data_IF_470179717972
#
_entry.id   IF_470179717972
#
_cell.length_a   1.000
_cell.length_b   1.000
_cell.length_c   1.000
_cell.angle_alpha   90.00
_cell.angle_beta   90.00
_cell.angle_gamma   90.00
#
_symmetry.space_group_name_H-M   'P 1'
#
loop_
_entity.id
_entity.type
_entity.pdbx_description
1 polymer ?
#
# COMPACT_ATOMS: atom_id res chain seq x y z
N UNK A 1 15.95 66.78 -29.84
CA UNK A 1 15.22 66.01 -31.11
C UNK A 1 15.20 64.95 -30.30
N UNK A 2 13.62 64.03 -30.26
CA UNK A 2 13.81 63.11 -29.43
C UNK A 2 13.53 62.04 -30.75
N UNK A 3 13.90 60.79 -30.15
CA UNK A 3 13.43 59.04 -30.57
C UNK A 3 14.09 58.18 -29.59
N UNK A 4 13.34 57.79 -28.42
CA UNK A 4 12.34 56.40 -28.72
C UNK A 4 13.07 54.97 -28.88
N UNK A 5 13.18 54.45 -27.84
CA UNK A 5 12.70 52.94 -28.20
C UNK A 5 12.92 51.96 -26.57
N UNK A 6 11.83 52.12 -25.62
CA UNK A 6 10.99 50.88 -25.61
C UNK A 6 11.74 50.10 -24.43
N UNK A 7 11.25 50.57 -22.84
CA UNK A 7 11.54 49.73 -22.10
C UNK A 7 10.46 48.31 -22.31
N UNK A 8 10.85 47.40 -22.04
CA UNK A 8 10.22 46.01 -21.50
C UNK A 8 9.62 46.43 -20.30
N UNK A 9 8.11 45.93 -19.89
CA UNK A 9 7.51 45.50 -18.76
C UNK A 9 8.69 44.99 -17.59
N UNK A 10 9.16 45.57 -16.78
CA UNK A 10 9.37 45.11 -15.61
C UNK A 10 7.77 43.71 -14.96
N UNK A 11 7.79 42.73 -15.41
CA UNK A 11 6.79 41.95 -14.90
C UNK A 11 7.28 42.24 -13.21
N UNK A 12 6.37 42.80 -12.57
CA UNK A 12 6.21 42.67 -11.46
C UNK A 12 5.91 41.22 -10.98
N UNK A 13 6.80 40.40 -10.30
CA UNK A 13 6.16 39.31 -9.52
C UNK A 13 5.71 39.58 -8.30
N UNK A 14 4.20 39.99 -8.67
CA UNK A 14 3.26 39.79 -7.46
C UNK A 14 3.96 38.84 -6.78
N UNK A 15 4.84 38.41 -5.83
CA UNK A 15 4.99 37.97 -4.71
C UNK A 15 3.58 38.06 -4.19
N UNK A 16 2.14 37.40 -4.05
CA UNK A 16 1.55 37.64 -2.83
C UNK A 16 2.45 36.95 -1.83
N UNK A 17 2.44 37.19 -0.62
CA UNK A 17 2.75 36.48 0.60
C UNK A 17 1.79 35.80 0.79
N UNK A 18 2.23 34.53 -0.04
CA UNK A 18 1.40 33.21 1.63
C UNK A 18 0.80 33.36 2.56
N UNK A 19 -0.14 33.87 2.89
CA UNK A 19 -0.08 34.41 4.49
C UNK A 19 -0.19 33.09 5.30
N UNK A 20 0.68 32.99 5.83
CA UNK A 20 1.46 32.22 7.16
C UNK A 20 0.65 32.65 7.96
N UNK A 21 -0.28 31.56 8.15
CA UNK A 21 -1.37 32.19 8.87
C UNK A 21 -0.78 32.36 10.43
N UNK A 22 -0.96 33.83 10.78
CA UNK A 22 -0.17 34.16 12.06
C UNK A 22 -0.77 32.95 13.22
N UNK A 23 0.58 32.53 14.25
CA UNK A 23 -0.05 31.73 15.34
C UNK A 23 -1.17 31.80 16.36
N UNK A 24 -1.16 33.21 16.40
CA UNK A 24 -2.27 33.62 16.70
C UNK A 24 -3.64 33.12 16.53
N UNK A 25 -3.93 33.41 14.87
CA UNK A 25 -4.74 33.20 14.39
C UNK A 25 -4.97 31.57 14.68
N UNK A 26 -4.29 31.12 14.39
CA UNK A 26 -4.51 29.77 14.24
C UNK A 26 -4.38 29.07 15.27
N UNK A 27 -4.05 29.99 16.49
CA UNK A 27 -4.28 29.27 17.78
C UNK A 27 -6.00 29.74 18.52
N UNK A 28 -6.40 30.67 17.39
CA UNK A 28 -7.94 31.22 17.64
C UNK A 28 -8.91 30.13 17.02
N UNK A 29 -8.36 29.47 15.72
CA UNK A 29 -9.03 28.90 14.98
C UNK A 29 -9.30 27.41 16.03
N UNK A 30 -7.95 26.45 16.41
CA UNK A 30 -7.94 25.61 17.17
C UNK A 30 -8.46 25.45 18.16
N UNK A 31 -8.97 26.96 19.34
CA UNK A 31 -10.07 27.12 20.50
C UNK A 31 -11.19 26.91 19.88
N UNK A 32 -12.20 27.55 18.63
CA UNK A 32 -12.99 27.54 17.83
C UNK A 32 -13.23 25.71 17.70
N UNK A 33 -12.44 25.22 16.99
CA UNK A 33 -12.62 23.89 16.55
C UNK A 33 -12.68 23.23 17.94
N UNK A 34 -12.11 23.07 19.23
CA UNK A 34 -12.09 22.24 20.17
C UNK A 34 -13.76 22.72 20.44
N UNK A 35 -14.18 23.72 21.02
CA UNK A 35 -15.39 23.98 21.64
C UNK A 35 -16.74 23.10 20.77
N UNK A 36 -16.22 22.76 19.32
CA UNK A 36 -17.12 21.97 19.05
C UNK A 36 -17.01 19.87 19.28
N UNK A 37 -15.56 19.66 19.79
CA UNK A 37 -15.61 18.44 20.11
C UNK A 37 -16.36 17.90 21.35
N UNK A 38 -16.98 16.36 21.26
CA UNK A 38 -17.22 15.93 22.37
C UNK A 38 -16.51 16.43 23.65
N UNK A 39 -17.11 16.63 24.91
CA UNK A 39 -16.66 16.98 26.21
C UNK A 39 -15.24 16.30 26.54
N UNK A 40 -15.04 15.18 26.52
CA UNK A 40 -14.17 14.25 26.97
C UNK A 40 -12.72 14.80 26.04
N UNK A 41 -12.69 14.88 24.90
CA UNK A 41 -11.97 15.57 23.87
C UNK A 41 -11.36 17.24 23.74
N UNK A 42 -12.66 17.96 24.46
CA UNK A 42 -12.44 19.52 24.92
C UNK A 42 -10.86 19.98 25.80
N UNK A 43 -10.16 18.59 26.51
CA UNK A 43 -9.09 18.93 27.51
C UNK A 43 -7.69 18.41 26.69
N UNK A 44 -7.59 18.19 25.18
CA UNK A 44 -7.28 17.83 24.87
C UNK A 44 -5.83 19.00 23.80
N UNK A 45 -4.69 18.31 24.35
CA UNK A 45 -3.24 19.62 23.30
C UNK A 45 -3.96 20.21 22.00
N UNK A 46 -3.38 21.42 21.58
CA UNK A 46 -4.04 22.14 20.62
C UNK A 46 -3.19 21.44 19.80
N UNK A 47 -2.10 20.96 19.69
CA UNK A 47 -1.28 20.12 18.50
C UNK A 47 -2.18 19.26 17.76
N UNK A 48 -3.12 18.34 18.65
CA UNK A 48 -3.70 17.34 18.17
C UNK A 48 -5.53 17.81 17.58
N UNK A 49 -5.15 19.18 17.30
CA UNK A 49 -6.90 19.45 17.46
C UNK A 49 -7.33 19.51 16.00
N UNK A 50 -6.41 19.84 14.92
CA UNK A 50 -6.45 19.66 13.76
C UNK A 50 -6.72 18.50 13.12
N UNK A 51 -5.96 17.62 13.90
CA UNK A 51 -5.50 15.87 13.48
C UNK A 51 -7.53 15.25 13.94
N UNK A 52 -8.04 15.59 15.21
CA UNK A 52 -9.00 15.42 15.40
C UNK A 52 -10.46 15.87 15.13
N UNK A 53 -10.10 17.51 14.52
CA UNK A 53 -10.68 18.03 13.51
C UNK A 53 -11.24 17.00 11.57
N UNK A 54 -9.98 16.36 11.39
CA UNK A 54 -10.53 15.76 10.52
C UNK A 54 -10.89 14.07 10.28
N UNK A 55 -11.05 13.80 11.56
CA UNK A 55 -11.59 12.10 11.81
C UNK A 55 -13.27 12.55 11.60
N UNK A 56 -13.42 11.33 10.77
CA UNK A 56 -15.16 11.38 10.89
C UNK A 56 -15.81 11.41 12.35
N UNK A 57 -17.06 11.81 12.33
CA UNK A 57 -17.95 12.05 13.40
C UNK A 57 -18.13 10.72 13.86
N UNK A 58 -17.92 9.50 13.46
CA UNK A 58 -17.95 8.14 13.91
C UNK A 58 -16.60 7.66 15.04
N UNK A 59 -15.80 8.20 14.20
CA UNK A 59 -14.33 8.23 14.93
C UNK A 59 -14.35 8.88 16.36
N UNK A 60 -14.38 10.33 15.77
CA UNK A 60 -14.73 11.69 17.04
C UNK A 60 -14.99 10.98 18.34
N UNK A 61 -16.71 9.87 18.43
CA UNK A 61 -17.43 9.65 19.24
C UNK A 61 -16.62 8.69 19.86
N UNK A 62 -16.20 7.71 19.06
CA UNK A 62 -15.58 6.73 19.45
C UNK A 62 -14.34 7.00 20.50
N UNK A 63 -13.34 8.13 19.93
CA UNK A 63 -12.45 8.73 20.53
C UNK A 63 -12.55 9.15 21.82
N UNK A 64 -13.66 10.07 21.97
CA UNK A 64 -14.40 10.57 23.33
C UNK A 64 -14.60 9.62 23.87
N UNK A 65 -15.20 8.23 23.71
CA UNK A 65 -15.51 7.18 24.97
C UNK A 65 -14.24 6.49 25.30
N UNK A 66 -12.98 6.39 24.40
CA UNK A 66 -12.14 5.91 25.12
C UNK A 66 -10.80 6.91 25.26
N UNK A 67 -11.27 8.18 25.48
CA UNK A 67 -10.21 9.46 26.02
C UNK A 67 -9.51 9.35 26.89
N UNK A 68 -9.99 8.54 27.93
CA UNK A 68 -9.58 8.31 29.33
C UNK A 68 -8.91 6.84 29.09
N UNK A 69 -8.77 5.97 28.99
CA UNK A 69 -8.56 4.48 28.25
C UNK A 69 -7.50 4.52 27.45
N UNK A 70 -6.73 5.50 26.78
CA UNK A 70 -5.52 5.38 25.72
C UNK A 70 -4.42 6.26 26.82
N UNK A 71 -3.19 5.20 26.54
CA UNK A 71 -2.02 5.45 26.57
C UNK A 71 -1.22 6.50 25.70
N UNK A 72 -2.22 6.63 24.40
CA UNK A 72 -1.11 7.34 23.23
C UNK A 72 -2.60 8.36 22.47
N UNK A 73 -2.79 9.09 22.77
CA UNK A 73 -3.83 9.98 21.82
C UNK A 73 -3.65 10.47 20.50
N UNK A 74 -2.08 10.65 19.76
CA UNK A 74 -1.35 10.30 18.61
C UNK A 74 -1.77 9.25 17.75
N UNK A 75 -1.56 7.98 18.68
CA UNK A 75 -1.51 6.68 17.72
C UNK A 75 -3.04 6.19 17.87
N UNK A 76 -4.48 6.54 18.47
CA UNK A 76 -5.57 6.72 18.69
C UNK A 76 -5.76 7.16 17.09
N UNK A 77 -5.66 8.75 17.01
CA UNK A 77 -6.31 9.49 16.31
C UNK A 77 -5.29 8.89 14.65
N UNK A 78 -4.43 8.22 14.69
CA UNK A 78 -4.07 7.61 13.44
C UNK A 78 -4.55 6.45 12.78
N UNK A 79 -5.02 5.57 14.14
CA UNK A 79 -5.74 4.36 13.95
C UNK A 79 -7.25 4.73 13.08
N UNK A 80 -7.54 5.91 13.79
CA UNK A 80 -9.11 6.18 13.81
C UNK A 80 -9.04 6.59 12.31
N UNK A 81 -7.65 7.48 11.38
CA UNK A 81 -7.98 8.18 10.08
C UNK A 81 -7.95 7.31 9.21
N UNK A 82 -7.32 6.09 9.73
CA UNK A 82 -7.20 5.05 8.61
C UNK A 82 -8.38 3.62 8.86
N UNK A 83 -8.50 3.49 9.87
CA UNK A 83 -9.71 2.79 10.64
C UNK A 83 -11.37 3.28 11.15
N UNK A 84 -12.02 4.11 10.00
CA UNK A 84 -12.80 4.95 11.09
C UNK A 84 -13.92 4.11 11.57
N UNK A 85 -13.95 2.41 11.07
CA UNK A 85 -14.87 1.83 11.59
C UNK A 85 -14.64 0.88 12.56
N UNK A 86 -13.18 1.02 13.02
CA UNK A 86 -12.55 -0.29 14.41
C UNK A 86 -13.38 -0.13 15.29
N UNK A 87 -13.82 -1.23 15.71
CA UNK A 87 -14.50 -1.75 17.16
C UNK A 87 -13.53 -0.89 18.30
N UNK A 88 -14.31 -0.21 19.21
CA UNK A 88 -13.64 -0.05 20.95
C UNK A 88 -12.89 -0.79 21.25
N UNK A 89 -13.00 -2.33 21.58
CA UNK A 89 -11.90 -3.15 21.99
C UNK A 89 -10.72 -3.36 21.28
N UNK A 90 -10.99 -3.43 19.69
CA UNK A 90 -9.44 -3.24 18.99
C UNK A 90 -8.73 -2.45 19.04
N UNK A 91 -9.21 -1.09 18.80
CA UNK A 91 -9.00 0.24 18.83
C UNK A 91 -8.37 0.24 20.44
N UNK A 92 -8.93 0.40 21.68
CA UNK A 92 -8.10 -0.14 22.67
C UNK A 92 -6.62 -0.84 23.36
N UNK A 93 -7.07 -1.90 22.87
CA UNK A 93 -5.46 -3.41 22.59
C UNK A 93 -5.04 -2.28 21.54
N UNK A 94 -4.80 -2.11 20.67
CA UNK A 94 -3.74 -1.60 19.49
C UNK A 94 -2.86 -0.31 20.29
N UNK A 95 -3.67 0.40 20.65
CA UNK A 95 -3.25 2.17 21.15
C UNK A 95 -2.17 1.90 22.59
N UNK A 96 -2.65 0.82 23.17
CA UNK A 96 -2.68 0.65 24.79
C UNK A 96 -1.57 -1.01 24.29
N UNK A 97 -0.88 -1.65 23.54
CA UNK A 97 -0.28 -2.43 23.23
C UNK A 97 1.38 -1.75 22.85
N UNK A 98 2.36 -2.55 23.95
CA UNK A 98 3.81 -1.43 24.21
C UNK A 98 4.84 -2.19 23.43
N UNK A 99 4.43 -2.87 22.51
CA UNK A 99 4.97 -3.43 21.41
C UNK A 99 4.56 -3.21 19.99
N UNK A 100 5.62 -3.43 19.31
CA UNK A 100 5.52 -3.06 17.98
C UNK A 100 4.47 -3.37 16.92
N UNK A 101 3.91 -2.43 16.42
CA UNK A 101 2.60 -2.54 15.71
C UNK A 101 2.62 -3.49 14.55
N UNK A 102 1.82 -4.94 15.21
CA UNK A 102 1.78 -5.95 14.23
C UNK A 102 0.57 -6.00 13.50
N UNK A 103 0.65 -5.00 12.43
CA UNK A 103 -0.48 -4.82 11.50
C UNK A 103 -1.33 -5.46 11.13
N UNK A 104 -0.76 -6.76 11.29
CA UNK A 104 -1.75 -8.14 11.55
C UNK A 104 -2.73 -8.43 12.57
N UNK A 105 -2.88 -7.65 13.50
CA UNK A 105 -3.61 -7.76 14.27
C UNK A 105 -5.03 -6.78 14.21
N UNK A 106 -4.83 -5.98 13.51
CA UNK A 106 -6.48 -5.11 13.42
C UNK A 106 -7.19 -5.99 12.47
N UNK A 107 -8.33 -6.92 12.91
CA UNK A 107 -9.08 -7.11 12.67
C UNK A 107 -10.71 -6.39 12.85
N UNK A 108 -10.78 -5.46 11.42
CA UNK A 108 -12.07 -5.27 10.94
C UNK A 108 -13.14 -6.29 11.55
N UNK A 109 -14.72 -6.06 12.15
CA UNK A 109 -15.54 -6.80 11.96
C UNK A 109 -16.63 -7.17 11.53
N UNK A 110 -16.61 -8.69 10.95
CA UNK A 110 -17.55 -8.84 10.11
C UNK A 110 -18.57 -8.50 9.02
N UNK A 111 -18.82 -9.22 7.83
CA UNK A 111 -18.63 -10.25 7.67
C UNK A 111 -18.48 -10.72 6.06
N UNK A 112 -17.56 -11.58 5.55
CA UNK A 112 -18.12 -12.83 5.36
C UNK A 112 -17.29 -13.69 5.13
N UNK A 113 -17.68 -14.64 5.50
CA UNK A 113 -16.89 -16.16 5.57
C UNK A 113 -15.58 -16.36 4.61
N UNK A 114 -14.57 -16.05 4.52
CA UNK A 114 -13.54 -16.35 3.59
C UNK A 114 -12.56 -17.75 4.95
N UNK A 115 -11.68 -18.54 4.00
CA UNK A 115 -11.72 -19.88 4.63
C UNK A 115 -10.22 -19.19 5.47
N UNK A 116 -10.04 -19.43 6.62
CA UNK A 116 -9.33 -19.37 6.94
C UNK A 116 -7.67 -19.39 6.16
N UNK A 117 -7.02 -18.16 6.18
CA UNK A 117 -5.45 -18.42 5.40
C UNK A 117 -4.89 -18.90 6.71
N UNK A 118 -4.69 -20.48 6.93
CA UNK A 118 -3.47 -20.50 7.76
C UNK A 118 -3.23 -22.25 7.67
N UNK A 119 -2.63 -22.04 5.84
CA UNK A 119 -1.25 -22.86 5.42
C UNK A 119 -0.48 -22.21 4.82
N UNK A 120 0.92 -22.48 5.20
CA UNK A 120 1.73 -21.95 3.89
C UNK A 120 1.20 -22.68 2.83
N UNK A 121 1.06 -21.92 2.05
CA UNK A 121 0.33 -21.87 0.61
C UNK A 121 1.22 -23.11 0.41
N UNK A 122 0.59 -24.71 0.28
CA UNK A 122 0.95 -25.65 0.02
C UNK A 122 1.06 -25.59 -1.76
N UNK A 123 2.36 -25.50 -2.69
CA UNK A 123 2.25 -25.68 -3.97
C UNK A 123 1.47 -26.32 -4.61
N UNK A 124 0.03 -26.43 -4.84
CA UNK A 124 -0.48 -27.03 -5.55
C UNK A 124 -0.06 -27.53 -6.64
N UNK A 125 -0.11 -29.12 -7.02
CA UNK A 125 -0.35 -29.81 -7.96
C UNK A 125 0.11 -29.01 -9.36
N UNK A 126 -0.96 -28.39 -9.50
CA UNK A 126 -1.64 -27.14 -10.53
C UNK A 126 -0.68 -26.32 -10.56
N UNK A 127 0.34 -26.00 -9.76
CA UNK A 127 0.95 -24.69 -9.69
C UNK A 127 2.42 -25.06 -10.26
N UNK A 128 2.32 -26.22 -9.76
CA UNK A 128 4.19 -26.80 -10.61
C UNK A 128 3.91 -27.62 -11.71
N UNK A 129 2.51 -28.02 -12.05
CA UNK A 129 2.53 -28.16 -13.56
C UNK A 129 2.38 -27.06 -14.47
N UNK A 130 1.99 -25.82 -13.97
CA UNK A 130 1.90 -24.60 -14.91
C UNK A 130 3.21 -24.29 -15.02
N UNK A 131 3.79 -23.82 -13.82
CA UNK A 131 4.95 -23.79 -14.14
C UNK A 131 6.01 -24.61 -14.64
N UNK A 132 5.76 -25.60 -14.48
CA UNK A 132 6.52 -26.74 -15.99
C UNK A 132 6.29 -26.59 -17.34
N UNK A 133 4.87 -26.33 -17.36
CA UNK A 133 4.60 -25.80 -18.55
C UNK A 133 5.27 -24.66 -19.84
N UNK A 134 5.56 -23.68 -18.43
CA UNK A 134 6.32 -22.56 -18.59
C UNK A 134 7.73 -23.33 -19.38
N UNK A 135 8.16 -24.10 -18.27
CA UNK A 135 9.68 -24.52 -18.59
C UNK A 135 9.63 -25.07 -19.67
N UNK A 136 8.63 -25.70 -20.07
CA UNK A 136 8.71 -26.64 -21.33
C UNK A 136 8.52 -25.41 -22.98
N UNK A 137 7.96 -24.61 -22.59
CA UNK A 137 7.32 -23.51 -23.59
C UNK A 137 8.51 -22.60 -23.60
N UNK A 138 9.24 -22.54 -22.71
CA UNK A 138 10.44 -21.33 -22.77
C UNK A 138 12.03 -22.50 -23.28
N UNK A 139 12.09 -24.21 -23.09
CA UNK A 139 12.69 -24.56 -23.05
C UNK A 139 12.15 -25.63 -24.23
N UNK A 140 12.12 -25.92 -25.28
CA UNK A 140 10.74 -26.66 -25.94
C UNK A 140 11.99 -28.21 -26.52
N UNK A 141 13.53 -28.73 -25.91
CA UNK A 141 13.67 -29.59 -25.86
C UNK A 141 13.79 -30.31 -24.36
N UNK A 142 13.05 -29.16 -23.50
CA UNK A 142 13.17 -30.26 -22.45
C UNK A 142 12.34 -31.47 -21.97
N UNK A 143 12.38 -32.60 -21.55
CA UNK A 143 11.61 -33.60 -21.29
C UNK A 143 10.25 -33.09 -20.23
N UNK A 144 9.18 -33.71 -20.08
CA UNK A 144 7.66 -33.23 -19.23
C UNK A 144 8.48 -33.68 -17.89
N UNK A 145 9.08 -35.03 -17.58
CA UNK A 145 9.69 -35.01 -16.11
C UNK A 145 10.54 -34.06 -15.62
N UNK A 146 11.58 -33.77 -16.61
CA UNK A 146 12.89 -32.72 -16.10
C UNK A 146 11.65 -31.45 -15.74
N UNK A 147 11.22 -31.00 -16.75
CA UNK A 147 10.00 -29.72 -16.06
C UNK A 147 9.39 -29.95 -15.25
N UNK A 148 8.84 -30.68 -14.50
CA UNK A 148 8.01 -31.06 -12.95
C UNK A 148 9.03 -31.29 -12.26
N UNK A 149 10.52 -32.33 -12.41
CA UNK A 149 11.51 -32.14 -10.84
C UNK A 149 12.05 -31.08 -10.96
N UNK A 150 11.90 -30.22 -12.05
CA UNK A 150 13.12 -28.92 -11.81
C UNK A 150 12.05 -27.80 -11.10
N UNK A 151 10.55 -27.67 -11.50
CA UNK A 151 9.46 -26.91 -11.01
C UNK A 151 9.04 -26.72 -10.05
N UNK A 152 9.23 -28.04 -9.04
CA UNK A 152 9.19 -28.83 -7.65
C UNK A 152 10.24 -28.76 -6.62
N UNK A 153 11.76 -28.51 -7.45
CA UNK A 153 12.96 -28.15 -6.99
C UNK A 153 13.33 -27.02 -5.96
N UNK A 154 14.09 -27.08 -5.09
CA UNK A 154 14.47 -25.73 -4.05
C UNK A 154 14.49 -24.34 -5.01
N UNK A 155 15.20 -24.75 -6.26
CA UNK A 155 16.01 -23.63 -6.84
C UNK A 155 14.83 -22.84 -7.58
N UNK A 156 13.60 -23.18 -8.18
CA UNK A 156 12.59 -23.00 -8.76
C UNK A 156 11.57 -21.87 -7.23
N UNK A 157 11.45 -22.24 -6.20
CA UNK A 157 10.78 -22.14 -4.90
C UNK A 157 10.39 -20.57 -5.49
N UNK A 158 11.17 -19.43 -5.45
CA UNK A 158 10.60 -18.12 -5.78
C UNK A 158 10.08 -18.18 -6.95
N UNK A 159 9.87 -18.76 -8.13
CA UNK A 159 9.06 -18.79 -9.19
C UNK A 159 7.67 -19.57 -8.82
N UNK A 160 7.99 -20.67 -8.22
CA UNK A 160 6.71 -21.19 -8.20
C UNK A 160 5.72 -20.26 -7.28
N UNK A 161 6.44 -19.40 -6.21
CA UNK A 161 5.68 -18.95 -5.15
C UNK A 161 5.31 -17.39 -6.20
N UNK A 162 5.88 -16.84 -7.47
CA UNK A 162 5.21 -16.09 -8.30
C UNK A 162 3.66 -16.88 -8.96
N UNK A 163 3.94 -18.12 -9.55
CA UNK A 163 3.20 -18.47 -10.49
C UNK A 163 1.74 -18.55 -9.44
N UNK A 164 2.19 -18.93 -7.82
CA UNK A 164 1.27 -19.33 -6.61
C UNK A 164 -0.05 -17.74 -6.56
N UNK A 165 0.91 -16.53 -6.80
CA UNK A 165 0.59 -15.41 -6.64
C UNK A 165 0.05 -15.01 -7.24
N UNK A 166 0.06 -15.25 -8.70
CA UNK A 166 -0.42 -14.53 -9.88
C UNK A 166 -1.99 -15.55 -10.25
N UNK A 167 -1.83 -16.59 -9.71
CA UNK A 167 -3.55 -17.30 -9.47
C UNK A 167 -4.19 -16.84 -8.49
N UNK A 168 -3.45 -17.12 -7.35
CA UNK A 168 -4.60 -15.99 -6.40
C UNK A 168 -4.92 -15.18 -6.51
N UNK A 169 -3.97 -14.01 -7.31
CA UNK A 169 -4.51 -13.15 -8.00
C UNK A 169 -5.50 -12.56 -8.91
N UNK A 170 -5.56 -13.96 -9.76
CA UNK A 170 -6.73 -13.57 -10.48
C UNK A 170 -7.87 -14.38 -10.29
N UNK A 171 -7.44 -15.67 -9.16
CA UNK A 171 -8.81 -16.18 -8.50
C UNK A 171 -9.64 -14.75 -7.83
N UNK A 172 -8.69 -13.92 -7.05
CA UNK A 172 -9.20 -13.03 -5.94
C UNK A 172 -10.05 -12.06 -7.00
N UNK A 173 -10.70 -11.83 -8.63
CA UNK A 173 -10.89 -11.08 -9.09
C UNK A 173 -12.43 -10.53 -8.62
N UNK A 174 -12.12 -9.91 -7.57
CA UNK A 174 -13.28 -9.33 -6.75
C UNK A 174 -13.77 -7.74 -7.58
N UNK A 175 -13.16 -7.38 -8.27
CA UNK A 175 -12.90 -6.33 -9.24
C UNK A 175 -12.39 -5.65 -10.52
N UNK A 176 -12.53 -5.26 -12.08
CA UNK A 176 -11.93 -5.12 -12.77
C UNK A 176 -10.60 -4.28 -12.59
N UNK A 177 -10.57 -3.29 -11.64
CA UNK A 177 -9.59 -2.31 -10.79
C UNK A 177 -8.71 -2.76 -10.57
N UNK A 178 -8.75 -3.73 -10.20
CA UNK A 178 -7.50 -4.81 -9.24
C UNK A 178 -7.30 -5.13 -10.39
N UNK A 179 -7.37 -5.88 -11.42
CA UNK A 179 -7.30 -6.93 -12.85
C UNK A 179 -6.53 -5.69 -13.56
N UNK A 180 -6.76 -4.68 -13.62
CA UNK A 180 -6.13 -3.52 -14.59
C UNK A 180 -4.80 -2.87 -13.84
N UNK A 181 -4.85 -2.57 -12.20
CA UNK A 181 -3.65 -2.62 -11.54
C UNK A 181 -2.57 -3.67 -11.47
N UNK A 182 -3.24 -4.32 -11.64
CA UNK A 182 -2.15 -6.19 -11.23
C UNK A 182 -1.61 -6.24 -12.85
N UNK A 183 -2.38 -5.95 -13.97
CA UNK A 183 -1.79 -5.89 -15.30
C UNK A 183 -0.86 -4.63 -15.37
N UNK A 184 -0.86 -3.44 -14.49
CA UNK A 184 0.17 -2.40 -15.10
C UNK A 184 0.98 -2.94 -14.26
N UNK A 185 1.30 -3.56 -13.17
CA UNK A 185 2.07 -3.64 -11.96
C UNK A 185 2.87 -4.92 -13.04
N UNK A 186 2.56 -6.01 -13.65
CA UNK A 186 3.09 -6.97 -14.23
C UNK A 186 4.02 -6.23 -15.57
N UNK A 187 3.49 -5.57 -16.19
CA UNK A 187 3.95 -4.30 -17.42
C UNK A 187 5.26 -3.77 -16.73
N UNK A 188 4.93 -2.87 -15.96
CA UNK A 188 6.15 -2.81 -15.49
C UNK A 188 7.43 -2.98 -14.59
N UNK A 189 7.09 -4.67 -13.79
CA UNK A 189 8.18 -5.60 -13.36
C UNK A 189 8.74 -5.96 -14.71
N UNK A 190 7.63 -6.24 -15.97
CA UNK A 190 8.27 -7.14 -17.27
C UNK A 190 9.90 -6.05 -17.78
N UNK A 191 9.19 -4.64 -17.86
CA UNK A 191 10.78 -3.77 -18.42
C UNK A 191 11.95 -3.62 -17.46
N UNK A 192 11.77 -3.89 -16.13
CA UNK A 192 13.01 -3.85 -15.05
C UNK A 192 13.70 -5.49 -15.13
N UNK A 193 12.72 -6.72 -15.48
CA UNK A 193 13.60 -7.72 -15.59
C UNK A 193 14.20 -7.28 -16.91
N UNK A 194 13.40 -7.01 -18.23
CA UNK A 194 14.45 -6.76 -19.71
C UNK A 194 15.79 -6.58 -19.38
N UNK A 195 15.79 -5.18 -18.44
CA UNK A 195 17.00 -4.28 -18.49
C UNK A 195 17.70 -5.57 -17.63
N UNK A 196 17.58 -6.10 -16.61
CA UNK A 196 18.31 -6.46 -15.29
C UNK A 196 19.01 -7.86 -16.21
N UNK A 197 18.07 -8.25 -17.38
CA UNK A 197 18.74 -9.80 -18.00
C UNK A 197 19.76 -9.27 -19.02
N UNK A 198 19.09 -7.80 -19.44
CA UNK A 198 20.46 -7.29 -20.58
C UNK A 198 21.56 -6.88 -19.85
N UNK A 199 21.58 -6.33 -18.45
CA UNK A 199 23.05 -6.06 -17.94
C UNK A 199 23.68 -7.42 -17.14
N UNK A 200 23.11 -8.35 -17.38
CA UNK A 200 23.90 -9.84 -16.96
C UNK A 200 24.21 -10.67 -18.19
N UNK A 201 25.13 -10.93 -18.41
CA UNK A 201 25.59 -11.58 -19.71
C UNK A 201 25.39 -13.12 -19.65
N UNK A 202 25.51 -13.39 -18.32
CA UNK A 202 24.62 -15.01 -17.86
C UNK A 202 23.79 -14.93 -18.81
N UNK A 203 22.80 -14.49 -18.15
CA UNK A 203 21.44 -14.47 -19.02
C UNK A 203 21.05 -14.03 -19.88
N UNK A 204 21.80 -13.51 -20.71
CA UNK A 204 21.86 -13.37 -22.02
C UNK A 204 22.28 -15.02 -22.70
N UNK A 205 23.05 -15.28 -22.24
CA UNK A 205 23.06 -16.98 -22.90
C UNK A 205 22.54 -17.97 -22.90
N UNK A 206 21.74 -17.54 -21.35
CA UNK A 206 20.67 -18.37 -21.01
C UNK A 206 19.55 -18.45 -21.60
N UNK A 207 19.20 -17.02 -21.93
CA UNK A 207 18.21 -16.58 -23.03
C UNK A 207 18.16 -16.89 -24.05
N UNK A 208 19.32 -17.29 -24.58
CA UNK A 208 19.28 -17.79 -26.06
C UNK A 208 19.22 -18.92 -26.26
N UNK A 209 19.80 -19.65 -24.82
CA UNK A 209 19.24 -20.97 -25.04
C UNK A 209 17.95 -21.47 -24.92
N UNK A 210 16.92 -20.45 -24.93
CA UNK A 210 15.59 -20.70 -23.73
C UNK A 210 14.96 -20.35 -25.49
N UNK A 211 13.86 -20.78 -25.92
CA UNK A 211 13.22 -20.39 -27.38
C UNK A 211 12.07 -19.22 -26.95
N UNK A 212 12.71 -18.36 -25.87
CA UNK A 212 12.13 -16.75 -25.38
C UNK A 212 11.93 -15.26 -25.87
N UNK A 213 13.45 -15.69 -26.77
CA UNK A 213 13.38 -14.57 -27.49
C UNK A 213 14.01 -14.43 -29.23
N UNK A 214 13.25 -15.45 -29.89
CA UNK A 214 13.36 -15.76 -31.30
C UNK A 214 12.16 -14.66 -31.90
N UNK A 215 11.93 -13.39 -31.23
CA UNK A 215 10.54 -12.68 -32.20
C UNK A 215 11.48 -10.96 -31.91
#
# INVERSE_FOLDING_TARGET
MSVHSQGYPAIIYSILPAMAEDYQSKKERWKRLRQNFPTPLQNIALSSVDAIASLQQTALLLLAEINDQIESLPKAILLLDIFPDIDKESLLGLVNAKGEISWQAIKSPAAEKRPVLQKPAQAFTEDILSLADHLQSFYAKMPRTAAESLASSNAMKDALNVVMAVRIARESTASDFVTLCLYGLFKESEKLLAEDIKANPSFLNAARQSDLWDQ
#
